data_IF_247781311091
#
_entry.id   IF_247781311091
#
_cell.length_a   1.000
_cell.length_b   1.000
_cell.length_c   1.000
_cell.angle_alpha   90.00
_cell.angle_beta   90.00
_cell.angle_gamma   90.00
#
_symmetry.space_group_name_H-M   'P 1'
#
loop_
_entity.id
_entity.type
_entity.pdbx_description
1 polymer ?
#
# COMPACT_ATOMS: atom_id res chain seq x y z
N UNK A 1 8.45 -5.30 19.48
CA UNK A 1 7.97 -4.97 17.85
C UNK A 1 9.54 -5.57 17.54
N UNK A 2 9.37 -5.97 16.26
CA UNK A 2 10.18 -6.62 15.19
C UNK A 2 10.75 -5.71 14.52
N UNK A 3 12.55 -5.78 14.48
CA UNK A 3 13.19 -4.66 13.91
C UNK A 3 12.90 -4.57 12.72
N UNK A 4 12.20 -4.92 11.51
CA UNK A 4 11.92 -4.90 10.38
C UNK A 4 10.76 -3.68 9.75
N UNK A 5 10.26 -3.07 10.96
CA UNK A 5 9.35 -2.42 10.97
C UNK A 5 9.35 -0.83 11.54
N UNK A 6 10.79 -0.60 11.98
CA UNK A 6 11.64 0.84 12.15
C UNK A 6 11.76 1.31 11.08
N UNK A 7 11.81 2.40 10.94
CA UNK A 7 12.37 3.29 9.55
C UNK A 7 12.92 4.45 9.92
N UNK A 8 13.71 4.90 9.39
CA UNK A 8 14.28 6.00 9.86
C UNK A 8 14.13 7.33 8.55
N UNK A 9 13.56 8.02 8.74
CA UNK A 9 13.49 8.74 7.57
C UNK A 9 13.86 10.80 8.38
N UNK A 10 14.36 11.41 7.35
CA UNK A 10 14.55 12.64 8.25
C UNK A 10 15.42 12.13 10.08
N UNK A 11 15.05 13.10 10.23
CA UNK A 11 15.08 13.55 11.63
C UNK A 11 14.03 12.68 12.84
N UNK A 12 13.16 11.86 11.78
CA UNK A 12 12.55 10.96 12.78
C UNK A 12 12.31 9.30 12.51
N UNK A 13 12.28 8.82 13.93
CA UNK A 13 12.11 7.32 14.16
C UNK A 13 10.74 6.94 13.97
N UNK A 14 10.53 5.99 13.07
CA UNK A 14 9.41 5.26 12.81
C UNK A 14 9.05 4.60 12.91
N UNK A 15 8.17 3.33 13.51
CA UNK A 15 7.91 2.38 14.31
C UNK A 15 6.40 1.76 13.93
N UNK A 16 6.10 0.63 14.08
CA UNK A 16 5.08 -0.31 13.10
C UNK A 16 4.89 -1.52 13.32
N UNK A 17 3.40 -2.05 13.33
CA UNK A 17 3.33 -3.52 13.30
C UNK A 17 3.18 -4.09 11.61
N UNK A 18 3.95 -5.41 11.32
CA UNK A 18 3.82 -6.03 10.31
C UNK A 18 2.46 -5.85 9.83
N UNK A 19 1.68 -5.71 8.45
CA UNK A 19 0.67 -6.33 7.89
C UNK A 19 0.24 -7.87 7.37
N UNK A 20 1.64 -8.59 7.37
CA UNK A 20 1.43 -10.17 7.87
C UNK A 20 1.35 -10.37 8.86
N UNK A 21 0.93 -9.56 9.82
CA UNK A 21 0.54 -10.17 11.14
C UNK A 21 -1.39 -10.04 11.36
N UNK A 22 -1.73 -11.03 11.58
CA UNK A 22 -3.37 -11.16 11.76
C UNK A 22 -3.93 -9.60 12.76
N UNK A 23 -3.78 -10.09 14.05
CA UNK A 23 -4.01 -9.00 15.08
C UNK A 23 -3.71 -7.44 14.16
N UNK A 24 -2.85 -7.09 13.64
CA UNK A 24 -2.57 -5.61 13.36
C UNK A 24 -3.71 -5.31 12.08
N UNK A 25 -3.79 -6.35 11.02
CA UNK A 25 -4.84 -6.03 10.48
C UNK A 25 -6.40 -6.16 10.92
N UNK A 26 -6.85 -6.94 11.81
CA UNK A 26 -8.13 -6.76 12.32
C UNK A 26 -8.04 -5.50 13.20
N UNK A 27 -7.19 -4.87 13.95
CA UNK A 27 -7.06 -3.58 14.69
C UNK A 27 -7.37 -2.77 13.16
N UNK A 28 -6.74 -2.54 12.80
CA UNK A 28 -6.83 -1.65 11.25
C UNK A 28 -8.46 -1.46 11.02
N UNK A 29 -9.12 -2.51 10.58
CA UNK A 29 -10.31 -2.83 10.29
C UNK A 29 -11.32 -2.60 11.45
N UNK A 30 -11.11 -3.20 12.71
CA UNK A 30 -12.05 -2.83 13.46
C UNK A 30 -11.90 -1.87 14.58
N UNK A 31 -11.07 -0.44 14.52
CA UNK A 31 -11.40 0.93 14.57
C UNK A 31 -12.15 1.52 13.30
N UNK A 32 -13.21 2.30 14.09
CA UNK A 32 -13.69 3.05 13.21
C UNK A 32 -13.38 4.54 12.72
N UNK A 33 -12.25 4.99 13.75
CA UNK A 33 -11.67 6.23 13.74
C UNK A 33 -10.61 6.40 12.54
N UNK A 34 -10.00 7.46 12.06
CA UNK A 34 -9.20 7.41 11.22
C UNK A 34 -8.01 7.28 11.90
N UNK A 35 -6.81 7.01 11.18
CA UNK A 35 -5.42 6.53 11.12
C UNK A 35 -4.81 8.03 12.27
N UNK A 36 -4.13 7.10 13.24
CA UNK A 36 -3.20 8.10 13.90
C UNK A 36 -2.44 7.22 14.43
N UNK A 37 -0.79 8.46 14.39
CA UNK A 37 0.17 7.66 15.32
C UNK A 37 0.52 8.15 16.26
N UNK A 38 0.91 7.34 17.10
CA UNK A 38 1.55 7.70 18.55
C UNK A 38 2.86 8.76 18.37
N UNK A 39 3.23 9.51 19.34
CA UNK A 39 4.40 9.92 19.57
C UNK A 39 5.20 9.40 20.85
N UNK A 40 6.42 9.81 20.96
CA UNK A 40 7.36 9.55 22.41
C UNK A 40 6.61 10.08 23.45
N UNK A 41 5.89 11.36 22.99
CA UNK A 41 5.50 12.31 23.94
C UNK A 41 3.92 11.67 24.10
N UNK A 42 3.56 10.81 25.78
CA UNK A 42 2.21 9.94 25.53
C UNK A 42 0.64 10.66 25.23
N UNK A 43 0.77 11.77 24.97
CA UNK A 43 -0.66 12.17 24.37
C UNK A 43 -0.50 12.85 23.24
N UNK A 44 0.37 13.17 22.09
CA UNK A 44 0.57 13.53 21.21
C UNK A 44 -0.18 12.44 20.27
N UNK A 45 -1.08 12.73 19.08
CA UNK A 45 -0.88 11.44 18.04
C UNK A 45 -1.17 12.84 16.59
N UNK A 46 -0.73 11.88 16.02
CA UNK A 46 0.02 12.46 14.31
C UNK A 46 -1.21 11.79 13.31
N UNK A 47 -1.90 12.80 12.41
CA UNK A 47 -2.51 11.93 11.15
C UNK A 47 -1.24 11.86 10.18
N UNK A 48 -1.19 10.83 9.44
CA UNK A 48 -0.17 10.74 7.91
C UNK A 48 -0.09 12.75 7.60
N UNK A 49 -1.03 12.92 7.46
CA UNK A 49 -0.74 14.40 6.55
C UNK A 49 -0.21 15.40 7.21
N UNK A 50 -0.53 15.17 8.79
CA UNK A 50 0.58 16.22 9.92
C UNK A 50 1.99 15.85 9.99
N UNK A 51 2.29 14.02 9.80
CA UNK A 51 3.98 13.80 9.76
C UNK A 51 4.40 14.10 8.36
N UNK A 52 3.77 14.46 7.24
CA UNK A 52 4.55 14.64 6.04
C UNK A 52 4.49 15.76 5.81
N UNK A 53 3.76 16.60 6.49
CA UNK A 53 3.68 17.90 6.90
C UNK A 53 5.25 18.65 7.34
N UNK A 54 5.01 17.52 8.52
CA UNK A 54 6.39 17.94 9.53
C UNK A 54 7.88 17.39 8.70
N UNK A 55 7.81 16.42 8.12
CA UNK A 55 8.65 15.74 7.37
C UNK A 55 9.17 16.85 5.90
N UNK A 56 8.22 18.20 5.73
CA UNK A 56 8.72 18.69 4.88
C UNK A 56 7.61 18.88 3.36
N UNK A 57 6.81 17.66 3.23
CA UNK A 57 6.35 17.13 2.38
C UNK A 57 4.51 17.80 2.30
N UNK A 58 4.45 18.27 0.96
CA UNK A 58 3.40 19.56 1.32
C UNK A 58 1.76 18.78 0.97
N UNK A 59 1.77 17.55 1.68
CA UNK A 59 0.42 16.43 0.95
C UNK A 59 -0.60 16.54 2.06
N UNK A 60 -1.63 17.48 1.35
CA UNK A 60 -2.95 17.00 2.47
C UNK A 60 -4.08 16.06 2.58
N UNK A 61 -4.58 16.24 3.61
CA UNK A 61 -5.21 15.11 3.93
C UNK A 61 -6.53 14.45 3.26
N UNK A 62 -7.48 15.31 2.05
CA UNK A 62 -7.56 15.10 0.65
C UNK A 62 -6.97 13.96 -0.20
N UNK A 63 -5.60 14.28 -0.32
CA UNK A 63 -4.64 13.36 -1.34
C UNK A 63 -4.89 12.12 -0.59
N UNK A 64 -4.39 12.00 0.52
CA UNK A 64 -4.40 10.51 1.37
C UNK A 64 -6.16 10.11 1.82
N UNK A 65 -7.18 10.27 0.97
CA UNK A 65 -8.22 9.54 0.70
C UNK A 65 -8.10 8.70 0.04
N UNK A 66 -8.38 7.25 -0.39
CA UNK A 66 -7.74 6.88 -1.04
C UNK A 66 -9.75 6.07 -1.94
N UNK A 67 -9.29 6.00 -3.24
CA UNK A 67 -10.01 5.85 -4.43
C UNK A 67 -9.59 4.89 -5.14
N UNK A 68 -10.59 3.67 -5.37
CA UNK A 68 -9.83 2.45 -6.27
C UNK A 68 -10.01 2.86 -7.34
N UNK A 69 -8.78 2.30 -8.62
CA UNK A 69 -9.19 2.28 -9.62
C UNK A 69 -9.60 1.29 -10.70
N UNK A 70 -11.12 1.74 -11.33
CA UNK A 70 -11.53 -0.16 -11.68
C UNK A 70 -11.33 0.15 -12.99
N UNK A 71 -10.18 -0.34 -13.81
CA UNK A 71 -10.31 -0.24 -15.21
C UNK A 71 -9.23 -1.55 -15.91
N UNK A 72 -9.12 -2.12 -16.70
CA UNK A 72 -8.85 -3.58 -17.22
C UNK A 72 -7.42 -3.18 -17.39
N UNK A 73 -6.69 -1.95 -18.33
CA UNK A 73 -5.99 -1.66 -18.54
C UNK A 73 -4.93 -0.91 -17.43
N UNK A 74 -5.37 -0.57 -16.55
CA UNK A 74 -4.52 -0.31 -15.39
C UNK A 74 -4.38 -1.80 -14.49
N UNK A 75 -5.10 -2.17 -14.23
CA UNK A 75 -4.96 -3.69 -13.55
C UNK A 75 -3.81 -4.87 -14.46
N UNK A 76 -3.62 -4.67 -15.60
CA UNK A 76 -3.15 -4.99 -16.64
C UNK A 76 -1.41 -5.06 -16.39
N UNK A 77 -1.21 -3.68 -16.77
CA UNK A 77 -0.02 -3.01 -16.15
C UNK A 77 0.41 -3.02 -14.42
N UNK A 78 -0.74 -3.16 -14.03
CA UNK A 78 -0.27 -3.28 -12.34
C UNK A 78 0.70 -4.94 -12.35
N UNK A 79 -0.42 -5.97 -12.54
CA UNK A 79 0.01 -7.33 -12.31
C UNK A 79 1.04 -7.58 -13.34
N UNK A 80 1.34 -6.86 -14.27
CA UNK A 80 2.74 -6.94 -15.00
C UNK A 80 3.92 -6.46 -14.55
N UNK A 81 3.82 -5.52 -13.52
CA UNK A 81 4.62 -5.03 -12.38
C UNK A 81 4.73 -5.58 -11.23
N UNK A 82 3.87 -6.38 -10.53
CA UNK A 82 3.62 -7.19 -9.76
C UNK A 82 4.24 -8.84 -10.11
N UNK A 83 4.74 -9.15 -11.35
CA UNK A 83 4.81 -10.11 -11.67
C UNK A 83 6.10 -9.95 -12.27
N UNK A 84 6.87 -9.29 -11.63
CA UNK A 84 8.54 -8.69 -11.54
C UNK A 84 9.26 -8.96 -10.20
N UNK A 85 8.21 -9.17 -8.88
CA UNK A 85 8.76 -8.95 -7.95
C UNK A 85 9.53 -10.31 -7.57
N UNK A 86 10.63 -10.31 -6.75
CA UNK A 86 10.90 -11.97 -6.41
C UNK A 86 9.95 -12.39 -5.48
N UNK A 87 9.59 -13.93 -5.96
CA UNK A 87 8.60 -14.46 -5.42
C UNK A 87 9.39 -15.27 -3.95
N UNK A 88 8.07 -14.80 -3.31
CA UNK A 88 8.53 -15.82 -1.56
C UNK A 88 8.28 -17.03 -1.76
N UNK A 89 7.12 -17.47 -2.79
CA UNK A 89 6.88 -19.24 -2.78
C UNK A 89 6.38 -19.09 -4.50
N UNK A 90 5.80 -20.07 -4.62
CA UNK A 90 5.09 -20.66 -5.60
C UNK A 90 3.96 -20.32 -6.11
N UNK A 91 3.00 -20.39 -4.57
CA UNK A 91 2.09 -19.56 -4.44
C UNK A 91 1.62 -17.83 -5.32
N UNK A 92 2.67 -17.30 -4.84
CA UNK A 92 2.56 -15.99 -5.86
C UNK A 92 2.59 -16.20 -7.19
N UNK A 93 3.30 -16.48 -7.64
CA UNK A 93 3.68 -16.95 -9.03
C UNK A 93 2.08 -17.21 -9.61
N UNK A 94 1.70 -18.39 -8.83
CA UNK A 94 0.45 -19.02 -9.53
C UNK A 94 -0.72 -17.86 -9.60
N UNK A 95 -0.90 -17.15 -8.53
CA UNK A 95 -1.72 -16.29 -8.07
C UNK A 95 -1.58 -15.68 -9.15
N UNK A 96 -0.39 -14.96 -9.49
CA UNK A 96 -0.31 -13.35 -10.29
C UNK A 96 -0.78 -13.72 -11.43
N UNK A 97 -0.29 -15.06 -12.23
CA UNK A 97 -0.73 -16.01 -12.96
C UNK A 97 -2.16 -16.02 -13.58
N UNK A 98 -3.09 -16.38 -12.50
CA UNK A 98 -4.49 -16.48 -12.49
C UNK A 98 -4.92 -15.43 -12.55
N UNK A 99 -4.83 -14.37 -12.05
CA UNK A 99 -5.16 -13.02 -12.27
C UNK A 99 -5.34 -12.12 -13.49
N UNK A 100 -3.53 -12.76 -14.27
CA UNK A 100 -3.72 -12.17 -15.82
C UNK A 100 -4.55 -12.91 -16.46
N UNK A 101 -4.88 -14.12 -16.24
CA UNK A 101 -6.39 -15.09 -16.63
C UNK A 101 -7.04 -14.21 -16.69
N UNK A 102 -7.40 -13.20 -16.17
CA UNK A 102 -8.82 -12.88 -15.40
C UNK A 102 -9.17 -11.52 -15.58
N UNK A 103 -8.15 -10.85 -16.39
CA UNK A 103 -8.04 -9.54 -17.08
C UNK A 103 -9.12 -8.81 -17.62
N UNK A 104 -9.71 -9.66 -18.07
CA UNK A 104 -11.02 -9.18 -19.08
C UNK A 104 -12.31 -9.39 -18.37
N UNK A 105 -12.21 -9.44 -17.45
CA UNK A 105 -13.35 -9.06 -16.65
C UNK A 105 -12.77 -8.83 -15.12
N UNK A 106 -12.11 -8.23 -15.01
CA UNK A 106 -11.50 -7.37 -13.58
C UNK A 106 -12.75 -6.52 -12.96
N UNK A 107 -12.79 -5.74 -13.97
CA UNK A 107 -13.32 -4.67 -13.78
C UNK A 107 -15.23 -4.80 -13.49
N UNK A 108 -15.76 -5.78 -13.67
CA UNK A 108 -17.11 -6.12 -13.25
C UNK A 108 -17.29 -7.26 -11.53
N UNK A 109 -15.54 -7.88 -11.81
CA UNK A 109 -15.58 -8.20 -10.52
C UNK A 109 -15.13 -7.79 -9.33
N UNK A 110 -14.31 -6.48 -9.59
CA UNK A 110 -13.77 -5.20 -8.66
C UNK A 110 -14.78 -4.56 -8.29
N UNK A 111 -15.56 -4.41 -9.23
CA UNK A 111 -16.60 -3.57 -8.92
C UNK A 111 -17.71 -3.74 -7.99
N UNK A 112 -18.31 -5.36 -8.52
CA UNK A 112 -19.22 -6.05 -7.70
C UNK A 112 -18.59 -6.46 -6.30
N UNK A 113 -17.07 -6.67 -6.21
CA UNK A 113 -16.35 -6.58 -4.96
C UNK A 113 -17.00 -5.71 -3.75
N UNK A 114 -16.10 -4.36 -4.02
CA UNK A 114 -16.52 -3.09 -3.83
C UNK A 114 -18.09 -2.64 -3.44
N UNK A 115 -18.65 -3.07 -3.84
CA UNK A 115 -20.07 -2.84 -3.65
C UNK A 115 -20.94 -3.86 -2.27
N UNK A 116 -20.10 -4.66 -2.52
CA UNK A 116 -20.59 -5.56 -1.38
C UNK A 116 -19.49 -5.43 -0.34
N UNK A 117 -18.78 -4.86 0.01
CA UNK A 117 -17.69 -4.92 0.47
C UNK A 117 -17.30 -3.57 1.23
N UNK A 118 -17.42 -3.03 2.36
CA UNK A 118 -17.17 -1.30 3.11
C UNK A 118 -16.38 -1.45 4.04
N UNK A 119 -15.15 -1.85 3.42
CA UNK A 119 -13.63 -1.23 4.47
C UNK A 119 -13.33 0.25 3.79
N UNK A 120 -12.35 0.23 5.03
CA UNK A 120 -11.77 1.98 5.37
C UNK A 120 -10.15 1.43 4.41
N UNK A 121 -10.36 1.68 2.96
CA UNK A 121 -8.96 1.20 1.99
C UNK A 121 -8.56 2.27 2.56
N UNK A 122 -8.72 3.49 2.77
CA UNK A 122 -8.07 4.75 3.26
C UNK A 122 -7.29 4.58 4.23
N UNK A 123 -7.44 4.01 5.07
CA UNK A 123 -6.47 3.04 6.40
C UNK A 123 -5.34 2.35 5.68
N UNK A 124 -5.62 1.46 4.79
CA UNK A 124 -4.41 0.55 4.61
C UNK A 124 -3.66 1.44 3.54
N UNK A 125 -4.20 2.34 2.24
CA UNK A 125 -3.37 3.41 1.86
C UNK A 125 -2.13 3.98 2.67
N UNK A 126 -2.86 4.68 3.73
CA UNK A 126 -2.18 5.43 4.25
C UNK A 126 -1.37 4.65 4.98
N UNK A 127 -1.29 3.94 5.73
CA UNK A 127 -0.32 2.75 6.34
C UNK A 127 0.37 2.05 5.68
N UNK A 128 0.43 1.71 5.07
CA UNK A 128 0.88 1.54 3.48
C UNK A 128 2.48 2.38 2.97
N UNK A 129 1.72 3.73 2.71
CA UNK A 129 2.27 4.62 2.40
C UNK A 129 3.76 5.49 3.93
N UNK A 130 2.94 5.17 5.19
CA UNK A 130 3.80 5.14 6.65
C UNK A 130 4.74 4.40 6.03
N UNK A 131 4.93 3.32 6.01
CA UNK A 131 5.90 1.73 6.09
C UNK A 131 7.00 1.85 5.50
N UNK A 132 6.62 3.15 4.02
CA UNK A 132 7.73 3.13 3.40
C UNK A 132 8.43 4.55 3.30
N UNK A 133 8.44 5.13 3.94
CA UNK A 133 8.45 6.66 4.25
C UNK A 133 10.01 7.14 3.89
N UNK A 134 10.67 6.16 4.60
CA UNK A 134 12.53 5.64 4.16
C UNK A 134 12.57 5.91 2.56
N UNK A 135 11.52 5.48 2.16
CA UNK A 135 12.13 5.63 0.50
C UNK A 135 11.61 6.85 -0.66
N UNK A 136 10.90 7.89 0.40
CA UNK A 136 10.85 9.30 -0.20
C UNK A 136 11.87 9.90 -1.03
N UNK A 137 13.13 9.61 0.03
CA UNK A 137 14.51 10.35 -0.60
C UNK A 137 14.72 9.61 -1.92
N UNK A 138 14.81 8.52 -2.20
CA UNK A 138 15.33 7.77 -3.45
C UNK A 138 13.88 8.27 -4.29
N UNK A 139 13.13 7.91 -4.16
CA UNK A 139 11.91 7.84 -5.06
C UNK A 139 10.97 9.17 -5.36
N UNK A 140 11.01 9.90 -4.53
CA UNK A 140 9.69 11.19 -4.18
C UNK A 140 8.51 10.72 -3.15
N UNK A 141 8.37 11.63 -2.91
CA UNK A 141 6.69 11.63 -1.68
C UNK A 141 5.66 11.11 -3.06
N UNK A 142 5.71 11.68 -4.80
CA UNK A 142 4.68 10.96 -5.35
C UNK A 142 4.38 9.70 -5.85
N UNK A 143 5.90 9.32 -5.65
CA UNK A 143 6.11 7.58 -6.14
C UNK A 143 5.85 6.52 -5.14
N UNK A 144 6.59 7.35 -3.80
CA UNK A 144 5.59 6.55 -2.56
C UNK A 144 3.73 6.31 -2.37
N UNK A 145 3.43 7.77 -2.42
CA UNK A 145 1.71 7.49 -2.65
C UNK A 145 1.19 6.92 -3.60
N UNK A 146 2.10 6.80 -4.98
CA UNK A 146 0.97 5.90 -6.12
C UNK A 146 1.23 4.40 -5.59
N UNK A 147 2.61 4.35 -5.03
CA UNK A 147 3.03 2.68 -4.79
C UNK A 147 2.16 2.42 -3.97
N UNK A 148 1.78 3.17 -2.49
CA UNK A 148 0.59 2.73 -1.50
C UNK A 148 -0.62 2.51 -1.90
N UNK A 149 -1.09 3.47 -2.84
CA UNK A 149 -2.56 3.48 -4.08
C UNK A 149 -2.66 1.85 -4.51
N UNK A 150 -1.69 1.85 -5.16
CA UNK A 150 -1.30 0.48 -5.66
C UNK A 150 -1.52 -0.58 -5.09
N UNK A 151 -0.74 -0.82 -4.24
CA UNK A 151 -0.63 -1.79 -3.19
C UNK A 151 -2.37 -2.13 -2.85
N UNK A 152 -2.69 -1.18 -2.31
CA UNK A 152 -4.43 -1.42 -2.02
C UNK A 152 -5.40 -2.13 -3.24
N UNK A 153 -5.04 -1.64 -4.46
CA UNK A 153 -6.25 -2.00 -5.50
C UNK A 153 -5.56 -3.21 -6.22
N UNK A 154 -4.21 -3.68 -5.85
CA UNK A 154 -3.56 -5.22 -5.99
C UNK A 154 -4.67 -5.98 -5.29
N UNK A 155 -4.21 -5.58 -3.86
CA UNK A 155 -5.37 -6.29 -2.39
C UNK A 155 -6.70 -6.15 -2.90
N UNK A 156 -7.07 -5.32 -3.18
CA UNK A 156 -8.71 -5.33 -3.86
C UNK A 156 -8.98 -6.55 -4.94
N UNK A 157 -7.75 -6.23 -6.01
CA UNK A 157 -7.98 -7.46 -7.01
C UNK A 157 -8.07 -7.99 -6.49
N UNK A 158 -7.13 -9.13 -6.31
CA UNK A 158 -6.99 -10.43 -5.46
C UNK A 158 -8.27 -10.66 -4.49
N UNK A 159 -8.75 -9.67 -3.87
CA UNK A 159 -9.79 -10.00 -3.26
C UNK A 159 -11.03 -10.61 -3.85
N UNK A 160 -11.32 -9.89 -5.15
CA UNK A 160 -11.85 -10.30 -6.14
C UNK A 160 -11.92 -11.69 -6.68
N UNK A 161 -11.09 -12.33 -6.44
CA UNK A 161 -11.31 -13.17 -7.12
C UNK A 161 -11.25 -14.54 -6.14
N UNK A 162 -10.16 -14.41 -4.85
CA UNK A 162 -9.60 -15.05 -4.54
C UNK A 162 -9.34 -14.87 -2.81
N UNK A 163 -10.13 -15.19 -1.63
CA UNK A 163 -9.68 -15.26 -0.19
C UNK A 163 -10.11 -13.76 0.23
N UNK A 164 -10.16 -13.80 1.52
CA UNK A 164 -10.79 -12.18 1.91
C UNK A 164 -9.55 -11.19 1.58
N UNK A 165 -10.25 -9.99 1.82
CA UNK A 165 -9.30 -8.85 1.98
C UNK A 165 -8.12 -8.55 3.08
N UNK A 166 -8.52 -9.41 4.63
CA UNK A 166 -7.94 -9.80 5.82
C UNK A 166 -6.60 -10.49 5.40
N UNK A 167 -7.10 -11.34 4.47
CA UNK A 167 -5.97 -12.22 4.09
C UNK A 167 -5.06 -11.44 2.63
N UNK A 168 -5.55 -11.54 2.18
CA UNK A 168 -4.77 -10.97 0.78
C UNK A 168 -3.94 -9.94 1.19
N UNK A 169 -4.29 -9.17 2.46
CA UNK A 169 -3.29 -7.99 3.44
C UNK A 169 -2.28 -8.27 3.74
N UNK A 170 -2.44 -9.48 4.64
CA UNK A 170 -1.71 -10.30 5.52
C UNK A 170 -0.34 -10.96 4.19
N UNK A 171 -1.25 -11.85 2.96
CA UNK A 171 -0.02 -12.29 2.10
C UNK A 171 0.23 -11.15 1.41
N UNK A 172 -0.20 -10.42 0.65
CA UNK A 172 0.79 -9.21 0.21
C UNK A 172 1.74 -8.54 0.89
N UNK A 173 1.62 -8.64 2.38
CA UNK A 173 2.84 -7.64 3.26
C UNK A 173 3.88 -8.96 3.37
N UNK A 174 3.32 -10.12 3.60
CA UNK A 174 4.58 -11.41 3.63
C UNK A 174 5.50 -11.05 2.29
N UNK A 175 4.58 -11.52 1.22
CA UNK A 175 5.49 -11.19 -0.26
C UNK A 175 6.26 -10.54 -0.39
N UNK A 176 5.29 -8.73 -0.42
CA UNK A 176 6.06 -7.87 -1.07
C UNK A 176 7.18 -7.27 0.13
N UNK A 177 6.81 -7.23 1.52
CA UNK A 177 7.60 -6.95 2.55
C UNK A 177 8.89 -7.38 3.61
N UNK A 178 9.19 -9.09 3.07
CA UNK A 178 9.73 -9.76 3.47
C UNK A 178 10.94 -9.94 2.69
N UNK A 179 10.71 -9.38 1.65
CA UNK A 179 11.74 -9.46 0.78
C UNK A 179 12.02 -7.90 0.52
N UNK A 180 13.00 -7.30 0.83
CA UNK A 180 13.37 -5.72 0.80
C UNK A 180 13.53 -5.40 -0.21
N UNK A 181 13.72 -5.85 -1.25
CA UNK A 181 13.94 -5.67 -2.96
C UNK A 181 12.64 -5.17 -3.83
N UNK A 182 11.46 -6.16 -2.96
CA UNK A 182 10.22 -6.05 -4.07
C UNK A 182 9.53 -4.52 -3.60
N UNK A 183 10.04 -3.84 -2.54
CA UNK A 183 9.15 -2.21 -2.61
C UNK A 183 10.23 -1.50 -3.71
N UNK A 184 11.40 -1.50 -3.84
CA UNK A 184 12.23 -1.33 -4.98
C UNK A 184 12.42 -1.01 -5.85
N UNK A 185 11.69 -2.48 -6.29
CA UNK A 185 11.15 -3.23 -7.64
C UNK A 185 9.75 -2.71 -8.02
N UNK A 186 9.05 -2.55 -7.18
CA UNK A 186 7.73 -1.57 -7.45
C UNK A 186 7.63 0.03 -7.69
N UNK A 187 8.90 0.53 -6.67
CA UNK A 187 9.02 1.88 -6.76
C UNK A 187 10.04 2.15 -8.26
N UNK A 188 10.75 1.62 -8.55
CA UNK A 188 11.38 1.89 -9.53
C UNK A 188 10.33 1.99 -11.06
N UNK A 189 9.57 1.70 -11.07
CA UNK A 189 7.72 1.66 -12.10
C UNK A 189 7.43 3.35 -12.19
N UNK A 190 8.14 4.08 -11.50
CA UNK A 190 7.43 5.06 -11.44
C UNK A 190 8.92 6.46 -11.59
N UNK A 191 9.93 5.80 -11.26
CA UNK A 191 10.76 6.94 -11.60
C UNK A 191 10.98 7.54 -13.34
N UNK A 192 10.74 6.44 -14.19
CA UNK A 192 10.61 7.06 -15.50
C UNK A 192 9.39 8.15 -15.36
N UNK A 193 8.74 8.47 -14.60
CA UNK A 193 7.82 9.95 -14.99
C UNK A 193 8.22 11.23 -14.13
N UNK A 194 9.05 11.53 -14.51
CA UNK A 194 9.56 13.15 -13.80
C UNK A 194 8.38 14.09 -14.53
N UNK A 195 6.76 14.44 -13.38
CA UNK A 195 6.35 15.35 -14.23
C UNK A 195 7.04 16.26 -14.27
N UNK A 196 7.45 17.45 -15.17
CA UNK A 196 8.07 18.78 -15.73
C UNK A 196 7.16 19.77 -14.50
N UNK A 197 7.65 20.17 -13.40
CA UNK A 197 7.21 21.36 -12.74
C UNK A 197 7.67 22.21 -13.32
N UNK A 198 7.17 22.91 -14.12
CA UNK A 198 6.77 24.44 -14.93
C UNK A 198 7.00 25.50 -13.53
N UNK A 199 8.33 25.59 -13.04
CA UNK A 199 8.68 26.77 -12.42
C UNK A 199 7.85 28.04 -12.73
#
# INVERSE_FOLDING_TARGET
MHPRFFIYTQNFELAGLGLSCEKTVEMLLADKKPLFFVTDYSKETASLSTLLHALGYGVSSKELVFSAQIKTSYYERLLQRYAKTNPINQEWIENIAFLQTKITVSESCVQTYLDAHSYDYSKFFQYIAYRVLDKVEPYGIAAVLQYARESVDFIILKSAFMQTFPDNVRLWSEQIEYDTENVDILLSGYTSYIPTVNI
#
